data_IF_656850394810
#
_entry.id   IF_656850394810
#
_cell.length_a   1.000
_cell.length_b   1.000
_cell.length_c   1.000
_cell.angle_alpha   90.00
_cell.angle_beta   90.00
_cell.angle_gamma   90.00
#
_symmetry.space_group_name_H-M   'P 1'
#
loop_
_entity.id
_entity.type
_entity.pdbx_description
1 polymer ?
#
# COMPACT_ATOMS: atom_id res chain seq x y z
N UNK A 1 -1.17 -8.37 12.91
CA UNK A 1 -1.82 -7.44 12.40
C UNK A 1 -2.19 -7.63 11.10
N UNK A 2 -2.57 -6.84 10.34
CA UNK A 2 -2.90 -6.72 8.69
C UNK A 2 -2.44 -5.20 8.40
N UNK A 3 -1.34 -4.78 8.07
CA UNK A 3 -0.58 -3.79 7.86
C UNK A 3 -1.13 -2.56 6.83
N UNK A 4 -1.81 -2.95 5.56
CA UNK A 4 -2.45 -2.51 4.90
C UNK A 4 -3.60 -1.58 5.18
N UNK A 5 -4.60 -2.54 6.15
CA UNK A 5 -5.53 -2.02 6.73
C UNK A 5 -5.27 -1.28 8.15
N UNK A 6 -4.08 -1.27 8.96
CA UNK A 6 -3.63 -0.16 9.66
C UNK A 6 -3.22 0.73 8.91
N UNK A 7 -2.21 0.97 8.05
CA UNK A 7 -2.21 2.02 7.06
C UNK A 7 -3.67 3.24 7.07
N UNK A 8 -4.67 2.25 6.30
CA UNK A 8 -5.47 3.10 5.84
C UNK A 8 -6.32 3.77 7.19
N UNK A 9 -6.08 3.12 8.26
CA UNK A 9 -6.86 3.46 9.29
C UNK A 9 -5.97 5.13 10.12
N UNK A 10 -4.42 5.04 9.61
CA UNK A 10 -3.77 5.62 10.59
C UNK A 10 -3.76 7.38 9.35
N UNK A 11 -3.70 6.28 8.21
CA UNK A 11 -4.36 8.02 6.96
C UNK A 11 -5.51 8.47 7.82
N UNK A 12 -6.60 7.71 7.81
CA UNK A 12 -7.83 8.31 8.57
C UNK A 12 -7.49 9.75 9.15
N UNK A 13 -7.09 8.54 10.38
CA UNK A 13 -7.16 9.28 11.38
C UNK A 13 -5.93 10.57 11.68
N UNK A 14 -5.00 10.87 10.58
CA UNK A 14 -4.34 12.04 10.39
C UNK A 14 -5.39 13.14 9.50
N UNK A 15 -6.04 12.47 8.90
CA UNK A 15 -6.96 13.61 7.13
C UNK A 15 -8.14 13.61 8.55
N UNK A 16 -8.81 13.72 9.46
CA UNK A 16 -9.83 13.45 10.25
C UNK A 16 -9.44 14.29 11.30
N UNK A 17 -8.11 14.09 11.73
CA UNK A 17 -8.29 15.10 12.90
C UNK A 17 -7.87 13.93 14.03
N UNK A 18 -8.71 12.82 13.80
CA UNK A 18 -8.80 12.40 15.44
C UNK A 18 -9.47 11.05 15.08
N UNK A 19 -9.79 10.43 16.57
CA UNK A 19 -9.94 8.95 16.39
C UNK A 19 -11.54 8.97 15.86
N UNK A 20 -12.32 9.91 16.34
CA UNK A 20 -13.54 9.99 16.09
C UNK A 20 -13.78 9.78 14.76
N UNK A 21 -13.29 10.75 14.62
CA UNK A 21 -13.59 11.54 12.71
C UNK A 21 -12.94 10.07 12.00
N UNK A 22 -12.14 9.54 11.99
CA UNK A 22 -11.05 8.18 11.57
C UNK A 22 -12.40 6.89 11.82
N UNK A 23 -13.15 7.16 12.99
CA UNK A 23 -14.31 5.91 13.22
C UNK A 23 -15.44 6.02 12.55
N UNK A 24 -15.60 7.00 12.46
CA UNK A 24 -17.02 7.42 11.64
C UNK A 24 -16.71 7.38 9.92
N UNK A 25 -15.73 7.94 9.27
CA UNK A 25 -15.36 7.76 8.12
C UNK A 25 -15.18 6.11 7.67
N UNK A 26 -14.60 5.18 8.02
CA UNK A 26 -14.03 3.46 8.12
C UNK A 26 -15.20 2.88 8.52
N UNK A 27 -16.20 3.39 9.21
CA UNK A 27 -17.48 3.04 10.08
C UNK A 27 -16.94 1.96 11.21
N UNK A 28 -16.20 2.06 11.68
CA UNK A 28 -15.19 1.27 12.87
C UNK A 28 -15.99 2.16 14.32
N UNK A 29 -15.47 1.60 15.49
CA UNK A 29 -15.57 1.87 17.01
C UNK A 29 -14.28 2.69 17.07
N UNK A 30 -14.33 3.20 17.56
CA UNK A 30 -12.77 3.96 18.09
C UNK A 30 -11.96 3.28 19.22
N UNK A 31 -12.41 2.25 19.75
CA UNK A 31 -11.27 1.44 20.57
C UNK A 31 -11.01 0.39 19.28
N UNK A 32 -11.46 -0.21 18.20
CA UNK A 32 -11.48 -0.95 17.19
C UNK A 32 -9.86 0.05 16.39
N UNK A 33 -10.39 1.64 16.28
CA UNK A 33 -9.30 2.54 15.82
C UNK A 33 -7.93 2.82 16.59
N UNK A 34 -8.40 2.60 17.76
CA UNK A 34 -7.39 2.84 18.91
C UNK A 34 -6.02 1.69 19.06
N UNK A 35 -6.75 0.70 19.05
CA UNK A 35 -5.93 -0.70 19.14
C UNK A 35 -5.19 -1.30 17.63
N UNK A 36 -5.70 -0.81 16.92
CA UNK A 36 -5.12 -0.88 15.42
C UNK A 36 -3.85 0.01 15.18
N UNK A 37 -4.03 1.54 15.71
CA UNK A 37 -2.93 2.23 15.41
C UNK A 37 -1.98 1.89 16.53
N UNK A 38 -2.56 1.45 18.33
CA UNK A 38 -1.45 1.09 18.99
C UNK A 38 -0.68 -0.45 18.46
N UNK A 39 -1.11 -1.37 17.93
CA UNK A 39 -0.50 -2.40 17.17
C UNK A 39 0.34 -1.93 16.18
N UNK A 40 -0.14 -0.96 15.25
CA UNK A 40 0.90 0.11 14.08
C UNK A 40 2.13 0.67 14.78
N UNK A 41 1.89 1.08 15.90
CA UNK A 41 3.06 1.87 16.77
C UNK A 41 3.92 1.08 17.47
N UNK A 42 3.72 0.24 17.97
CA UNK A 42 4.52 -1.35 18.32
C UNK A 42 5.04 -1.92 17.16
N UNK A 43 4.29 -2.42 16.39
CA UNK A 43 4.85 -3.07 14.79
C UNK A 43 6.27 -2.34 14.32
N UNK A 44 5.48 -0.97 14.51
CA UNK A 44 7.17 0.05 14.20
C UNK A 44 8.37 0.42 15.22
N UNK A 45 7.93 0.25 16.02
CA UNK A 45 8.54 0.62 17.34
C UNK A 45 8.80 2.38 17.83
N UNK A 46 7.76 3.00 17.16
CA UNK A 46 7.76 4.14 17.27
C UNK A 46 6.45 4.86 17.40
N UNK A 47 6.19 6.34 18.31
CA UNK A 47 4.99 6.73 18.50
C UNK A 47 4.50 7.52 16.96
N UNK A 48 3.73 7.07 16.67
CA UNK A 48 2.99 8.21 15.28
C UNK A 48 2.27 9.04 15.36
N UNK A 49 1.82 8.91 16.49
CA UNK A 49 0.31 9.95 17.01
C UNK A 49 0.74 10.32 18.63
N UNK A 50 0.46 12.14 18.96
CA UNK A 50 0.35 12.60 19.96
C UNK A 50 -0.83 12.98 20.63
N UNK A 51 -1.73 12.15 21.73
CA UNK A 51 -2.61 12.94 22.38
C UNK A 51 -2.58 14.15 22.44
N UNK A 52 -3.11 14.93 21.81
CA UNK A 52 -3.30 16.44 23.02
C UNK A 52 -4.94 16.29 23.95
N UNK A 53 -4.82 17.21 25.13
CA UNK A 53 -5.72 17.50 25.97
C UNK A 53 -7.18 17.82 24.91
N UNK A 54 -8.17 17.11 25.26
CA UNK A 54 -9.54 16.97 24.48
C UNK A 54 -9.48 16.52 23.14
N UNK A 55 -8.60 15.57 22.77
CA UNK A 55 -9.21 14.56 21.46
C UNK A 55 -8.45 14.82 20.36
N UNK A 56 -8.11 15.94 20.06
CA UNK A 56 -7.05 16.37 19.42
C UNK A 56 -5.62 15.55 18.65
N UNK A 57 -5.52 15.34 17.78
CA UNK A 57 -4.46 14.60 17.20
C UNK A 57 -3.63 15.14 16.65
N UNK A 58 -2.18 15.25 17.29
CA UNK A 58 -1.13 15.37 16.47
C UNK A 58 -0.09 14.33 16.05
N UNK A 59 0.98 14.55 14.58
CA UNK A 59 1.41 13.58 13.83
C UNK A 59 3.14 14.07 15.14
N UNK A 60 3.62 13.21 15.16
CA UNK A 60 5.28 13.30 15.05
C UNK A 60 5.82 13.32 13.99
N UNK A 61 7.38 13.44 13.93
CA UNK A 61 8.10 13.94 13.03
C UNK A 61 7.69 12.53 12.26
N UNK A 62 7.77 10.85 12.95
CA UNK A 62 7.98 9.87 12.28
C UNK A 62 6.47 9.76 11.85
N UNK A 63 5.63 10.05 12.17
CA UNK A 63 4.48 10.12 11.63
C UNK A 63 4.11 10.74 10.89
N UNK A 64 4.55 12.05 10.55
CA UNK A 64 4.93 13.01 9.07
C UNK A 64 5.04 12.17 8.04
N UNK A 65 6.48 11.33 8.35
CA UNK A 65 7.31 10.77 7.51
C UNK A 65 6.51 9.03 7.10
N UNK A 66 5.75 8.82 8.38
CA UNK A 66 4.79 7.59 7.72
C UNK A 66 3.69 7.53 7.22
N UNK A 67 3.21 8.79 7.49
CA UNK A 67 2.06 9.06 6.28
C UNK A 67 2.29 9.36 4.96
N UNK A 68 3.45 9.97 4.71
CA UNK A 68 4.03 10.28 3.08
C UNK A 68 3.58 8.82 2.19
N UNK A 69 4.55 8.13 3.43
CA UNK A 69 5.07 6.43 2.84
C UNK A 69 3.66 5.88 2.65
N UNK A 70 2.69 5.81 3.59
CA UNK A 70 1.33 5.20 3.36
C UNK A 70 0.57 5.78 2.05
N UNK A 71 0.39 6.90 1.79
CA UNK A 71 -0.40 7.68 1.17
C UNK A 71 0.42 7.34 -0.54
N UNK A 72 1.61 6.89 -0.75
CA UNK A 72 2.30 6.28 -1.85
C UNK A 72 1.99 4.71 -2.04
N UNK A 73 1.97 3.95 -1.38
CA UNK A 73 1.89 2.94 -0.90
C UNK A 73 0.51 2.57 -1.19
N UNK A 74 -1.01 3.10 -0.30
CA UNK A 74 -2.24 2.99 -0.83
C UNK A 74 -2.52 3.07 -2.14
N UNK A 75 -2.38 4.22 -2.76
CA UNK A 75 -2.01 4.33 -4.32
C UNK A 75 -1.79 3.96 -5.01
N UNK A 76 -0.11 2.62 -4.92
CA UNK A 76 -0.14 1.86 -5.73
C UNK A 76 -0.59 0.57 -5.59
N UNK A 77 -1.03 0.47 -4.41
CA UNK A 77 -1.86 -0.99 -3.89
C UNK A 77 -3.56 -1.01 -4.86
N UNK A 78 -3.70 0.60 -5.21
CA UNK A 78 -5.04 0.80 -5.99
C UNK A 78 -4.66 0.39 -7.34
N UNK A 79 -3.71 1.30 -7.59
CA UNK A 79 -3.54 0.73 -8.56
C UNK A 79 -3.21 -0.22 -9.50
N UNK A 80 -2.38 -1.56 -8.18
CA UNK A 80 -2.47 -2.54 -8.81
C UNK A 80 -3.92 -3.54 -9.05
N UNK A 81 -4.34 -3.04 -8.26
CA UNK A 81 -5.94 -3.64 -7.84
C UNK A 81 -6.80 -3.58 -8.88
N UNK A 82 -6.73 -2.29 -10.01
CA UNK A 82 -7.71 -1.53 -10.59
C UNK A 82 -6.79 -2.06 -12.43
N UNK A 83 -5.75 -1.93 -12.21
CA UNK A 83 -5.32 -2.80 -13.51
C UNK A 83 -5.76 -4.04 -13.42
N UNK A 84 -5.32 -5.11 -12.31
CA UNK A 84 -6.08 -6.36 -12.09
C UNK A 84 -7.88 -6.51 -12.77
N UNK A 85 -8.27 -5.74 -12.11
CA UNK A 85 -9.70 -5.68 -12.46
C UNK A 85 -10.24 -4.79 -14.06
N UNK A 86 -9.52 -4.15 -14.29
CA UNK A 86 -9.60 -3.96 -15.95
C UNK A 86 -9.39 -4.53 -16.89
N UNK A 87 -8.09 -5.84 -16.36
CA UNK A 87 -8.04 -7.11 -17.38
C UNK A 87 -9.10 -8.48 -16.99
N UNK A 88 -10.10 -7.96 -16.38
CA UNK A 88 -11.09 -9.13 -15.77
C UNK A 88 -12.33 -8.53 -16.61
N UNK A 89 -12.41 -7.44 -17.03
CA UNK A 89 -13.73 -7.26 -18.02
C UNK A 89 -13.78 -8.26 -18.72
N UNK A 90 -14.79 -8.49 -18.85
CA UNK A 90 -15.37 -9.86 -19.81
C UNK A 90 -15.16 -9.14 -21.20
N UNK A 91 -14.21 -10.29 -22.22
CA UNK A 91 -14.07 -9.91 -23.38
C UNK A 91 -15.39 -9.89 -24.27
N UNK A 92 -16.14 -8.69 -24.55
CA UNK A 92 -17.08 -8.95 -24.91
C UNK A 92 -17.01 -10.32 -25.88
N UNK A 93 -18.41 -10.62 -26.30
CA UNK A 93 -18.38 -11.99 -26.78
C UNK A 93 -18.22 -12.08 -28.25
N UNK A 94 -16.33 -12.38 -28.18
CA UNK A 94 -16.52 -12.84 -29.59
C UNK A 94 -16.19 -13.87 -29.82
N UNK A 95 -17.55 -14.37 -30.58
CA UNK A 95 -18.09 -15.46 -31.45
C UNK A 95 -17.06 -15.21 -32.31
N UNK A 96 -16.09 -15.19 -33.33
CA UNK A 96 -15.57 -15.93 -33.78
C UNK A 96 -14.17 -15.85 -33.77
N UNK A 97 -13.53 -16.89 -33.87
CA UNK A 97 -12.03 -17.80 -33.85
C UNK A 97 -11.21 -17.77 -34.77
N UNK A 98 -10.70 -16.53 -35.09
CA UNK A 98 -9.23 -16.65 -36.11
C UNK A 98 -8.50 -15.32 -36.28
N UNK A 99 -7.27 -14.93 -34.82
CA UNK A 99 -6.46 -14.75 -35.16
C UNK A 99 -6.00 -14.14 -33.74
N UNK A 100 -4.84 -15.06 -33.05
CA UNK A 100 -3.80 -15.26 -32.19
C UNK A 100 -2.79 -14.78 -32.96
N UNK A 101 -2.69 -13.19 -32.59
CA UNK A 101 -1.73 -12.74 -32.77
C UNK A 101 -0.96 -11.69 -31.50
N UNK A 102 -0.35 -12.93 -30.58
CA UNK A 102 1.03 -12.05 -29.99
C UNK A 102 0.74 -10.68 -29.90
N UNK A 103 0.76 -10.90 -28.75
CA UNK A 103 1.66 -9.84 -27.53
C UNK A 103 1.90 -10.24 -25.93
N UNK A 104 2.42 -11.36 -25.28
CA UNK A 104 2.45 -11.33 -24.08
C UNK A 104 3.85 -11.53 -24.38
N UNK A 105 4.52 -10.43 -23.65
CA UNK A 105 6.28 -10.68 -22.67
C UNK A 105 6.98 -10.24 -22.93
N UNK A 106 7.37 -9.21 -22.39
CA UNK A 106 8.12 -7.89 -22.48
C UNK A 106 7.99 -7.78 -20.49
N UNK A 107 8.39 -8.92 -19.91
CA UNK A 107 8.74 -8.68 -18.25
C UNK A 107 10.53 -8.87 -18.51
N UNK A 108 11.12 -7.92 -18.16
CA UNK A 108 12.74 -8.13 -18.33
C UNK A 108 13.10 -8.98 -17.19
N UNK A 109 14.32 -10.21 -18.22
CA UNK A 109 14.67 -10.96 -16.81
C UNK A 109 15.65 -10.28 -16.13
N UNK A 110 15.78 -9.81 -14.50
CA UNK A 110 16.65 -9.40 -13.94
C UNK A 110 17.82 -10.17 -13.83
N UNK A 111 19.10 -9.06 -14.05
CA UNK A 111 20.49 -8.99 -14.48
C UNK A 111 21.05 -9.61 -13.62
N UNK A 112 22.01 -9.94 -14.50
CA UNK A 112 23.47 -10.70 -13.33
C UNK A 112 23.34 -12.20 -14.28
N UNK A 113 24.85 -13.04 -14.70
CA UNK A 113 25.62 -12.58 -14.17
C UNK A 113 26.98 -12.66 -15.59
N UNK A 114 27.57 -11.82 -15.64
CA UNK A 114 28.77 -11.35 -16.54
C UNK A 114 30.27 -12.84 -16.42
N UNK A 115 29.92 -13.67 -17.65
CA UNK A 115 31.14 -14.52 -17.29
C UNK A 115 32.21 -13.85 -17.75
N UNK A 116 33.15 -13.58 -16.93
CA UNK A 116 34.58 -12.99 -17.25
C UNK A 116 35.37 -14.09 -18.61
N UNK A 117 35.59 -13.42 -19.49
CA UNK A 117 36.54 -14.46 -20.36
C UNK A 117 38.46 -14.49 -19.76
N UNK A 118 38.36 -15.75 -19.04
CA UNK A 118 39.77 -16.59 -18.93
C UNK A 118 40.71 -17.37 -19.90
N UNK A 119 41.44 -16.32 -20.73
CA UNK A 119 41.76 -17.18 -22.14
C UNK A 119 43.45 -17.25 -21.23
N UNK A 120 43.63 -18.49 -20.81
CA UNK A 120 45.12 -19.06 -21.40
C UNK A 120 45.88 -19.14 -21.89
N UNK A 121 46.51 -18.68 -22.64
CA UNK A 121 48.21 -19.11 -23.25
C UNK A 121 49.22 -18.20 -23.18
N UNK A 122 50.91 -18.38 -23.28
CA UNK A 122 50.67 -19.35 -23.97
C UNK A 122 51.30 -20.71 -23.33
#
# INVERSE_FOLDING_TARGET
>A
MNLLEAMRVYVAVVEHGGLSGAASALKLGDAQVSDRIDRLERYLGCRLLLCREHGDVACTDAGVAFYACCRRTLSAVEQATGAAGAARAPAPDAFDAAHCTAHCMDFPPSGTAHASSYRPSP
#
